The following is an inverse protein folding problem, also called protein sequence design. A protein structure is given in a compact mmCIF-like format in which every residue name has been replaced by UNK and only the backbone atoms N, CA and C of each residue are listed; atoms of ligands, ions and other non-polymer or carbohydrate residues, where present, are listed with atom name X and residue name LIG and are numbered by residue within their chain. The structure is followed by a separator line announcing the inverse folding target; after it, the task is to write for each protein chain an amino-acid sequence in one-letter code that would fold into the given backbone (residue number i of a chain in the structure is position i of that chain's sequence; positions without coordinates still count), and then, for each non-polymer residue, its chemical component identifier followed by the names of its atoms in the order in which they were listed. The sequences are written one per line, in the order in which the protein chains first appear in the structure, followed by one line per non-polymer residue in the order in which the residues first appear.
data_IF_424223715586
#
_entry.id   IF_424223715586
#
_cell.length_a   1.000
_cell.length_b   1.000
_cell.length_c   1.000
_cell.angle_alpha   90.00
_cell.angle_beta   90.00
_cell.angle_gamma   90.00
#
_symmetry.space_group_name_H-M   'P 1'
#
loop_
_entity.id
_entity.type
_entity.pdbx_description
1 polymer ?
#
# COMPACT_ATOMS: atom_id res chain seq x y z
N UNK A 1 5.44 20.06 21.85
CA UNK A 1 7.27 20.18 21.26
C UNK A 1 7.44 18.32 20.29
N UNK A 2 7.12 18.13 19.00
CA UNK A 2 7.53 16.94 18.65
C UNK A 2 6.64 16.11 18.46
N UNK A 3 5.59 16.68 17.16
CA UNK A 3 4.54 15.55 17.95
C UNK A 3 5.42 14.64 16.55
N UNK A 4 5.13 13.01 17.02
CA UNK A 4 6.23 12.14 15.78
C UNK A 4 5.18 11.50 14.54
N UNK A 5 5.25 11.96 13.82
CA UNK A 5 4.79 11.51 12.64
C UNK A 5 4.56 10.16 12.66
N UNK A 6 3.41 9.41 12.31
CA UNK A 6 3.80 8.11 12.34
C UNK A 6 4.31 7.85 10.89
N UNK A 7 5.61 7.36 10.92
CA UNK A 7 5.75 7.08 9.72
C UNK A 7 5.37 5.52 9.17
N UNK A 8 4.41 5.36 7.52
CA UNK A 8 4.00 4.52 7.74
C UNK A 8 4.43 3.77 6.90
N UNK A 9 5.43 2.96 7.53
CA UNK A 9 6.62 1.83 7.02
C UNK A 9 7.42 2.19 5.64
N UNK A 10 7.73 3.39 5.63
CA UNK A 10 8.54 3.88 5.06
C UNK A 10 9.87 3.47 5.26
N UNK A 11 10.80 3.83 6.28
CA UNK A 11 12.23 3.32 6.23
C UNK A 11 13.00 2.06 6.06
N UNK A 12 13.72 2.26 5.67
CA UNK A 12 14.32 1.30 5.82
C UNK A 12 14.35 -0.23 6.07
N UNK A 13 13.89 -1.02 5.61
CA UNK A 13 13.56 -2.16 6.33
C UNK A 13 14.27 -2.88 7.23
N UNK A 14 13.72 -3.17 8.72
CA UNK A 14 15.08 -3.11 9.74
C UNK A 14 16.08 -4.73 9.58
N UNK A 15 15.49 -5.22 8.73
CA UNK A 15 16.27 -6.64 8.54
C UNK A 15 17.45 -6.16 7.37
N UNK A 16 17.63 -5.40 6.60
CA UNK A 16 18.28 -4.73 5.76
C UNK A 16 18.94 -3.70 5.81
N UNK A 17 20.22 -3.78 6.20
CA UNK A 17 21.51 -3.13 6.13
C UNK A 17 21.38 -1.61 5.22
N UNK A 18 21.84 -0.88 6.01
CA UNK A 18 21.48 0.84 5.17
C UNK A 18 22.26 0.54 3.61
N UNK A 19 23.55 -0.01 4.26
CA UNK A 19 24.66 -0.28 2.51
C UNK A 19 23.99 -1.22 1.99
N UNK A 20 23.54 -2.38 2.00
CA UNK A 20 22.50 -3.31 1.02
C UNK A 20 21.57 -2.37 0.54
N UNK A 21 20.71 -1.65 1.11
CA UNK A 21 19.84 -1.10 0.19
C UNK A 21 20.23 0.27 -0.30
N UNK A 22 21.58 0.80 0.31
CA UNK A 22 21.91 1.89 -0.68
C UNK A 22 22.52 1.21 -1.96
N UNK A 23 23.45 0.21 -1.87
CA UNK A 23 23.70 -0.53 -3.28
C UNK A 23 22.73 -1.15 -4.13
N UNK A 24 21.58 -1.54 -3.29
CA UNK A 24 20.57 -1.76 -4.06
C UNK A 24 20.09 -0.39 -4.95
N UNK A 25 19.70 0.47 -4.54
CA UNK A 25 19.59 1.69 -5.04
C UNK A 25 20.33 1.95 -5.91
N UNK A 26 21.91 1.96 -6.09
CA UNK A 26 22.77 2.92 -7.18
C UNK A 26 22.44 1.74 -8.32
N UNK A 27 22.40 0.11 -8.31
CA UNK A 27 22.31 -0.72 -9.24
C UNK A 27 20.74 -0.37 -9.92
N UNK A 28 20.15 -0.21 -8.89
CA UNK A 28 18.51 -0.19 -9.58
C UNK A 28 18.31 0.58 -10.43
N UNK A 29 18.66 2.25 -10.03
CA UNK A 29 18.04 3.45 -10.69
C UNK A 29 18.62 3.27 -11.77
N UNK A 30 20.02 2.24 -12.36
CA UNK A 30 20.47 2.32 -13.80
C UNK A 30 19.72 1.45 -14.28
N UNK A 31 18.94 0.32 -14.10
CA UNK A 31 18.41 -0.37 -14.19
C UNK A 31 17.05 0.39 -14.69
N UNK A 32 16.06 1.08 -14.27
CA UNK A 32 15.02 1.79 -14.20
C UNK A 32 15.16 2.49 -15.33
N UNK A 33 16.41 3.82 -15.32
CA UNK A 33 16.07 4.70 -16.93
C UNK A 33 16.77 3.80 -17.69
N UNK A 34 16.84 2.51 -17.88
CA UNK A 34 16.51 1.47 -19.01
C UNK A 34 15.69 0.69 -19.49
N UNK A 35 14.69 1.21 -19.93
CA UNK A 35 13.62 0.28 -20.49
C UNK A 35 13.38 -1.10 -20.58
N UNK A 36 14.49 -1.77 -21.66
CA UNK A 36 14.51 -2.97 -21.47
C UNK A 36 14.93 -3.72 -20.34
N UNK A 37 15.66 -3.54 -19.79
CA UNK A 37 16.88 -3.66 -18.53
C UNK A 37 15.55 -4.05 -17.24
N UNK A 38 14.84 -2.57 -16.94
CA UNK A 38 13.48 -2.80 -16.32
C UNK A 38 12.62 -4.22 -16.68
N UNK A 39 12.34 -4.57 -17.81
CA UNK A 39 11.07 -5.03 -17.73
C UNK A 39 11.66 -6.38 -17.98
N UNK A 40 12.95 -7.13 -17.65
CA UNK A 40 13.93 -8.38 -17.73
C UNK A 40 13.87 -8.63 -16.09
N UNK A 41 13.85 -7.34 -15.23
CA UNK A 41 14.16 -7.70 -14.14
C UNK A 41 12.85 -7.68 -13.39
N UNK A 42 11.72 -7.11 -13.72
CA UNK A 42 10.06 -7.21 -13.29
C UNK A 42 9.55 -8.39 -13.38
N UNK A 43 10.29 -9.23 -14.96
CA UNK A 43 9.52 -10.89 -15.07
C UNK A 43 10.90 -11.76 -14.28
N UNK A 44 11.70 -11.29 -13.69
CA UNK A 44 12.58 -11.87 -12.88
C UNK A 44 11.78 -11.98 -11.41
N UNK A 45 11.27 -11.38 -11.43
CA UNK A 45 10.58 -10.86 -9.48
C UNK A 45 11.56 -9.31 -8.84
N UNK A 46 10.81 -9.32 -8.41
CA UNK A 46 11.24 -8.34 -7.54
C UNK A 46 11.28 -9.20 -6.15
N UNK A 47 13.06 -8.80 -4.87
CA UNK A 47 12.88 -9.55 -3.91
C UNK A 47 11.87 -8.45 -2.90
N UNK A 48 11.34 -9.59 -1.99
CA UNK A 48 9.94 -9.23 -1.66
C UNK A 48 10.72 -7.31 -0.59
N UNK A 49 11.42 -7.86 -0.30
CA UNK A 49 12.58 -6.98 0.86
C UNK A 49 12.13 -5.36 -0.26
N UNK A 50 12.34 -5.38 -1.16
CA UNK A 50 12.48 -3.91 -2.28
C UNK A 50 11.47 -3.50 -2.59
N UNK A 51 10.21 -4.45 -2.69
CA UNK A 51 8.64 -4.52 -3.63
C UNK A 51 8.16 -3.11 -3.41
N UNK A 52 8.21 -2.55 -1.92
CA UNK A 52 8.06 -1.48 -1.24
C UNK A 52 8.59 -0.05 -2.30
N UNK A 53 9.55 0.12 -2.28
CA UNK A 53 10.57 0.99 -2.61
C UNK A 53 10.54 1.13 -4.50
N UNK A 54 10.55 -0.10 -4.90
CA UNK A 54 10.43 -0.37 -6.27
C UNK A 54 9.15 0.20 -6.51
N UNK A 55 8.14 0.00 -6.15
CA UNK A 55 7.16 -0.13 -7.00
C UNK A 55 6.21 1.64 -6.24
N UNK A 56 6.55 2.06 -5.14
CA UNK A 56 6.55 3.54 -5.35
C UNK A 56 7.11 4.19 -5.85
N UNK A 57 8.49 3.77 -6.50
CA UNK A 57 8.98 4.24 -8.09
C UNK A 57 8.44 4.76 -9.22
N UNK A 58 8.65 3.22 -9.63
CA UNK A 58 7.71 2.98 -10.82
C UNK A 58 6.11 3.20 -10.68
N UNK A 59 5.75 3.59 -10.27
CA UNK A 59 4.20 3.66 -10.20
C UNK A 59 3.60 5.49 -10.59
N UNK A 60 4.91 6.10 -9.67
CA UNK A 60 4.91 7.90 -9.35
C UNK A 60 4.52 7.68 -8.26
N UNK A 61 4.06 6.85 -7.62
CA UNK A 61 3.33 7.07 -5.92
C UNK A 61 4.46 8.13 -4.85
N UNK A 62 5.38 7.42 -5.35
CA UNK A 62 6.66 8.33 -4.50
C UNK A 62 6.85 9.67 -4.76
N UNK A 63 6.70 10.27 -6.11
CA UNK A 63 7.17 11.54 -6.68
C UNK A 63 5.15 12.18 -6.39
N UNK A 64 4.05 11.60 -6.30
CA UNK A 64 3.06 12.24 -5.94
C UNK A 64 2.93 12.61 -4.25
N UNK A 65 3.19 11.58 -3.92
CA UNK A 65 3.31 11.77 -2.46
C UNK A 65 3.75 13.00 -2.02
N UNK A 66 5.47 13.42 -2.69
CA UNK A 66 6.31 14.61 -2.63
C UNK A 66 5.52 15.69 -2.45
N UNK A 67 5.12 15.78 -3.79
CA UNK A 67 4.08 16.78 -4.56
C UNK A 67 2.89 17.51 -4.01
N UNK A 68 2.57 16.43 -3.18
CA UNK A 68 1.02 16.19 -2.01
C UNK A 68 0.67 16.00 -0.54
N UNK A 69 2.00 16.19 0.27
CA UNK A 69 2.11 15.37 1.29
C UNK A 69 0.76 15.71 2.72
N UNK A 70 -0.02 16.25 1.98
CA UNK A 70 -1.20 16.33 3.21
C UNK A 70 -2.37 15.45 2.68
N UNK A 71 -2.60 15.23 1.66
CA UNK A 71 -3.66 14.47 0.91
C UNK A 71 -4.30 13.24 1.49
N UNK A 72 -3.39 12.64 1.59
CA UNK A 72 -3.71 11.08 2.60
C UNK A 72 -3.67 11.53 3.80
N UNK A 73 -3.17 12.20 4.62
CA UNK A 73 -3.57 12.98 5.77
C UNK A 73 -5.40 13.42 6.33
N UNK A 74 -5.40 14.17 5.37
CA UNK A 74 -6.62 14.80 5.05
C UNK A 74 -7.73 13.91 4.63
N UNK A 75 -7.56 12.70 3.80
CA UNK A 75 -8.47 12.18 3.05
C UNK A 75 -8.32 11.21 3.66
N UNK A 76 -7.74 10.75 4.48
CA UNK A 76 -7.89 9.17 5.79
C UNK A 76 -8.61 9.43 7.20
N UNK A 77 -9.13 11.22 7.41
CA UNK A 77 -9.94 11.51 8.66
C UNK A 77 -11.35 11.87 8.22
N UNK A 78 -10.95 12.60 6.77
CA UNK A 78 -12.28 12.73 6.19
C UNK A 78 -13.54 11.51 6.19
N UNK A 79 -15.06 11.64 6.05
CA UNK A 79 -15.90 10.45 6.27
C UNK A 79 -16.28 10.87 4.81
N UNK A 80 -16.53 9.88 4.21
CA UNK A 80 -16.46 9.12 2.86
C UNK A 80 -18.58 9.36 2.99
N UNK A 81 -19.44 9.22 1.57
CA UNK A 81 -20.34 9.19 1.58
C UNK A 81 -20.64 7.95 2.20
N UNK A 82 -22.33 7.70 3.38
CA UNK A 82 -22.84 6.68 4.13
C UNK A 82 -22.84 5.58 3.06
N UNK A 83 -23.01 5.34 2.39
CA UNK A 83 -23.48 4.26 1.30
C UNK A 83 -22.10 3.58 0.98
N UNK A 84 -21.23 4.47 0.26
CA UNK A 84 -19.77 4.14 0.39
C UNK A 84 -19.10 3.32 1.70
N UNK A 85 -19.24 4.11 2.54
CA UNK A 85 -18.93 3.30 3.96
C UNK A 85 -19.35 2.40 4.50
N UNK A 86 -20.56 2.21 4.41
CA UNK A 86 -20.91 0.51 4.52
C UNK A 86 -20.55 -0.15 3.71
N UNK A 87 -20.39 -0.15 2.27
CA UNK A 87 -20.14 -1.09 1.20
C UNK A 87 -18.08 -1.18 1.81
N UNK A 88 -17.54 -0.68 2.12
CA UNK A 88 -15.86 -0.66 2.64
C UNK A 88 -16.11 -1.61 3.56
N UNK A 89 -17.11 -1.19 4.73
CA UNK A 89 -17.25 -1.89 6.14
C UNK A 89 -17.44 -3.46 5.78
N UNK A 90 -18.21 -3.76 5.23
CA UNK A 90 -18.61 -4.91 4.33
C UNK A 90 -17.68 -5.98 3.90
N UNK A 91 -16.78 -5.44 2.88
CA UNK A 91 -15.89 -5.79 2.55
C UNK A 91 -14.38 -6.19 3.49
N UNK A 92 -14.18 -5.50 4.64
CA UNK A 92 -13.29 -5.52 5.38
C UNK A 92 -12.99 -6.98 5.78
N UNK A 93 -13.95 -7.14 5.98
CA UNK A 93 -13.84 -8.89 6.84
C UNK A 93 -13.69 -10.04 6.01
N UNK A 94 -13.89 -9.94 4.96
CA UNK A 94 -13.86 -10.81 3.75
C UNK A 94 -12.87 -10.49 2.87
N UNK A 95 -11.68 -9.58 3.16
CA UNK A 95 -10.64 -9.62 2.67
C UNK A 95 -9.17 -9.98 3.01
N UNK A 96 -9.61 -11.27 2.40
CA UNK A 96 -7.60 -12.41 2.83
C UNK A 96 -7.93 -12.79 4.37
N UNK A 97 -9.18 -13.36 4.21
CA UNK A 97 -9.97 -13.79 6.13
C UNK A 97 -8.25 -15.03 6.54
N UNK A 98 -7.88 -15.48 5.45
CA UNK A 98 -7.13 -16.65 6.08
C UNK A 98 -5.28 -16.20 6.04
N UNK A 99 -5.28 -14.42 5.81
CA UNK A 99 -3.95 -14.36 6.16
C UNK A 99 -3.90 -13.82 7.55
N UNK A 100 -2.74 -14.08 8.16
CA UNK A 100 -2.18 -13.84 9.55
C UNK A 100 -2.24 -12.50 9.75
N UNK A 101 -2.07 -11.55 8.91
CA UNK A 101 -2.10 -9.53 9.40
C UNK A 101 -3.49 -9.02 9.09
N UNK A 102 -4.90 -10.12 8.46
CA UNK A 102 -5.83 -9.46 8.22
C UNK A 102 -6.74 -10.26 8.71
N UNK A 103 -6.17 -11.22 9.87
CA UNK A 103 -6.86 -12.04 10.62
C UNK A 103 -7.15 -11.61 12.26
N UNK A 104 -8.39 -10.87 13.00
CA UNK A 104 -9.00 -10.73 14.36
C UNK A 104 -8.27 -11.89 15.70
N UNK A 105 -8.51 -13.02 14.78
CA UNK A 105 -8.10 -14.33 15.68
C UNK A 105 -6.70 -15.10 15.80
N UNK A 106 -5.53 -14.46 14.76
CA UNK A 106 -4.11 -14.61 14.62
C UNK A 106 -3.20 -13.81 15.42
N UNK A 107 -3.73 -12.51 15.72
CA UNK A 107 -3.26 -11.79 16.54
C UNK A 107 -1.95 -11.18 16.56
N UNK A 108 -1.68 -11.24 15.01
CA UNK A 108 -0.30 -11.15 14.26
C UNK A 108 -0.75 -9.07 13.71
N UNK A 109 -0.55 -8.20 14.86
CA UNK A 109 -0.73 -6.69 13.77
C UNK A 109 -2.30 -6.43 12.68
N UNK A 110 -3.17 -6.24 13.78
CA UNK A 110 -4.77 -6.16 12.68
C UNK A 110 -4.50 -4.89 11.33
N UNK A 111 -4.12 -5.64 9.82
CA UNK A 111 -3.78 -4.55 9.25
C UNK A 111 -5.46 -4.00 8.59
N UNK A 112 -6.68 -4.94 9.14
CA UNK A 112 -7.92 -4.44 8.75
C UNK A 112 -8.15 -3.02 9.21
N UNK A 113 -7.90 -2.06 9.93
CA UNK A 113 -7.76 -0.60 10.30
C UNK A 113 -7.06 0.12 9.24
N UNK A 114 -5.85 -0.28 8.66
CA UNK A 114 -4.77 -0.19 8.37
C UNK A 114 -5.98 0.06 6.33
N UNK A 115 -6.41 -1.07 6.06
CA UNK A 115 -7.00 -1.07 4.66
C UNK A 115 -8.11 -0.05 4.65
N UNK A 116 -8.87 -0.17 5.80
CA UNK A 116 -9.91 0.51 6.30
C UNK A 116 -9.69 2.16 5.75
N UNK A 117 -8.51 2.39 6.21
CA UNK A 117 -8.41 3.92 6.26
C UNK A 117 -8.00 4.34 5.01
N UNK A 118 -7.36 3.38 3.62
CA UNK A 118 -6.87 3.70 2.54
C UNK A 118 -7.59 3.52 1.85
N UNK A 119 -8.90 2.77 1.84
CA UNK A 119 -9.97 2.77 0.79
C UNK A 119 -11.32 4.25 1.00
N UNK A 120 -11.05 4.20 2.31
CA UNK A 120 -11.95 5.60 2.44
C UNK A 120 -10.77 6.71 2.07
N UNK A 121 -9.71 6.92 2.26
CA UNK A 121 -8.98 7.92 1.47
C UNK A 121 -8.66 8.21 0.63
N UNK A 122 -9.20 6.61 -0.62
CA UNK A 122 -9.13 6.42 -2.01
C UNK A 122 -10.38 6.97 -2.48
N UNK A 123 -11.85 6.23 -1.50
CA UNK A 123 -12.87 7.24 -1.86
C UNK A 123 -13.28 8.77 -1.81
N UNK A 124 -12.46 9.30 -1.01
CA UNK A 124 -12.84 10.56 -0.78
C UNK A 124 -12.10 11.49 -1.62
N UNK A 125 -10.54 10.98 -1.78
CA UNK A 125 -9.68 11.62 -3.06
C UNK A 125 -10.54 11.63 -4.43
N UNK A 126 -11.10 10.87 -4.57
CA UNK A 126 -11.75 10.59 -6.16
C UNK A 126 -13.20 10.03 -6.29
N UNK A 127 -14.28 11.05 -5.69
CA UNK A 127 -15.72 10.70 -5.73
C UNK A 127 -16.17 10.38 -6.72
N UNK A 128 -15.90 10.84 -7.91
CA UNK A 128 -16.55 10.46 -9.18
C UNK A 128 -16.65 8.67 -9.38
N UNK A 129 -15.21 8.30 -8.64
CA UNK A 129 -15.07 6.64 -8.88
C UNK A 129 -15.28 5.93 -7.58
N UNK A 130 -15.54 6.40 -6.76
CA UNK A 130 -16.04 6.14 -5.36
C UNK A 130 -15.45 4.73 -4.98
N UNK A 131 -16.58 3.99 -4.27
CA UNK A 131 -15.73 2.58 -4.33
C UNK A 131 -16.57 1.74 -5.02
N UNK A 132 -16.00 0.54 -5.29
CA UNK A 132 -16.88 -0.26 -6.34
C UNK A 132 -16.44 -1.29 -5.21
N UNK A 133 -17.92 -2.42 -4.99
CA UNK A 133 -17.73 -3.93 -4.53
C UNK A 133 -17.35 -4.63 -5.86
N UNK A 134 -16.08 -4.77 -5.26
CA UNK A 134 -15.64 -6.23 -6.05
C UNK A 134 -16.69 -7.54 -5.33
N UNK A 135 -16.89 -8.29 -6.33
CA UNK A 135 -17.02 -10.01 -6.10
C UNK A 135 -15.63 -10.60 -6.03
N UNK A 136 -15.05 -10.26 -4.91
CA UNK A 136 -14.05 -10.68 -4.91
C UNK A 136 -14.34 -12.11 -3.47
N UNK A 137 -13.70 -13.35 -4.11
CA UNK A 137 -13.48 -14.79 -3.70
C UNK A 137 -14.54 -14.66 -2.48
N UNK A 138 -15.73 -15.79 -2.98
CA UNK A 138 -16.26 -16.64 -2.11
C UNK A 138 -15.18 -17.55 -1.83
N UNK A 139 -15.08 -18.55 -1.37
CA UNK A 139 -14.57 -19.79 -1.66
C UNK A 139 -15.21 -20.54 -2.52
N UNK A 140 -14.60 -21.27 -3.72
CA UNK A 140 -15.38 -22.25 -4.28
C UNK A 140 -14.98 -23.63 -3.80
N UNK A 141 -16.62 -23.34 -3.33
CA UNK A 141 -16.96 -24.92 -2.33
C UNK A 141 -16.84 -25.84 -3.87
N UNK A 142 -15.86 -26.73 -3.93
CA UNK A 142 -15.65 -27.94 -4.35
C UNK A 142 -16.16 -28.81 -3.65
#
# INVERSE_FOLDING_TARGET
MGDMIKNYGFETPEYVSKEDFENFKMSYQVILERRYALKRFCRKGIPAQFRPHVWMTLSGAYKMMKDHPQVYETASTSQPPKKILTTIMADIPRTFPENAHFSQTQGKGDLLPVLQRILIAFAVTFPEIGYCQCWAMQPVHT
#
